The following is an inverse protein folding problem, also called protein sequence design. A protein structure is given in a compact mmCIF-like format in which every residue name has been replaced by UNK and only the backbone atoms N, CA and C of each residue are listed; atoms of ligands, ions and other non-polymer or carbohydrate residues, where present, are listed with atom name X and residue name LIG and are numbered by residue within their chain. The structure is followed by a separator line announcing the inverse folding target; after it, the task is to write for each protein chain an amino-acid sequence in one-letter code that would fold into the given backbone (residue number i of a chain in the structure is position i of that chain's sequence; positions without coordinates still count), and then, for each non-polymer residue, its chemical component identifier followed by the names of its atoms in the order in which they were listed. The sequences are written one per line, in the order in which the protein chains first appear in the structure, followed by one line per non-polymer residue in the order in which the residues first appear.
data_IF_638304526164
#
_entry.id   IF_638304526164
#
_cell.length_a   1.000
_cell.length_b   1.000
_cell.length_c   1.000
_cell.angle_alpha   90.00
_cell.angle_beta   90.00
_cell.angle_gamma   90.00
#
_symmetry.space_group_name_H-M   'P 1'
#
loop_
_entity.id
_entity.type
_entity.pdbx_description
1 polymer ?
#
# COMPACT_ATOMS: atom_id res chain seq x y z
N UNK A 1 -5.69 -17.70 11.30
CA UNK A 1 -5.29 -16.35 10.57
C UNK A 1 -3.76 -16.29 9.59
N UNK A 2 -3.76 -15.82 8.91
CA UNK A 2 -1.93 -15.63 8.51
C UNK A 2 -2.45 -14.15 8.75
N UNK A 3 -1.30 -13.39 9.25
CA UNK A 3 -0.68 -12.31 9.80
C UNK A 3 -0.66 -11.70 8.02
N UNK A 4 -1.36 -10.65 8.04
CA UNK A 4 -1.18 -9.50 6.49
C UNK A 4 -1.03 -8.10 6.68
N UNK A 5 0.24 -7.67 6.86
CA UNK A 5 0.48 -6.34 6.93
C UNK A 5 0.85 -5.35 5.51
N UNK A 6 0.83 -4.11 5.74
CA UNK A 6 1.31 -3.63 4.37
C UNK A 6 1.53 -2.04 4.95
N UNK A 7 2.79 -1.73 3.51
CA UNK A 7 3.35 -0.61 3.28
C UNK A 7 2.65 0.11 2.30
N UNK A 8 1.90 1.73 2.63
CA UNK A 8 0.39 2.42 1.55
C UNK A 8 1.35 3.67 1.70
N UNK A 9 2.21 3.76 1.25
CA UNK A 9 2.72 5.18 0.45
C UNK A 9 1.47 5.99 -0.74
N UNK A 10 1.38 7.07 -0.57
CA UNK A 10 1.43 7.65 -1.78
C UNK A 10 2.46 8.08 -2.65
N UNK A 11 2.19 7.61 -4.33
CA UNK A 11 3.55 7.55 -5.03
C UNK A 11 3.73 8.77 -5.48
N UNK A 12 4.26 10.12 -4.60
CA UNK A 12 4.20 11.82 -4.85
C UNK A 12 5.15 12.33 -4.80
N UNK A 13 6.29 11.22 -4.45
CA UNK A 13 7.83 11.92 -4.37
C UNK A 13 8.81 10.40 -4.28
N UNK A 14 10.09 10.57 -4.11
CA UNK A 14 10.78 9.70 -3.51
C UNK A 14 10.95 8.70 -2.10
N UNK A 15 11.36 8.02 -1.41
CA UNK A 15 10.90 7.21 -0.18
C UNK A 15 12.04 8.19 0.43
N UNK A 16 11.23 8.63 1.64
CA UNK A 16 12.73 8.57 3.00
C UNK A 16 12.81 7.39 3.73
N UNK A 17 13.80 8.18 4.54
CA UNK A 17 14.18 7.12 5.63
C UNK A 17 12.89 6.36 6.82
N UNK A 18 12.20 7.34 7.06
CA UNK A 18 10.49 7.63 7.81
C UNK A 18 9.88 6.06 7.22
N UNK A 19 9.58 6.70 5.67
CA UNK A 19 8.93 5.76 5.14
C UNK A 19 9.50 4.15 5.04
N UNK A 20 10.72 4.33 4.38
CA UNK A 20 11.30 2.77 4.77
C UNK A 20 11.76 2.16 5.99
N UNK A 21 11.89 2.89 7.16
CA UNK A 21 11.52 1.72 8.16
C UNK A 21 10.15 1.49 8.91
N UNK A 22 9.31 1.97 8.49
CA UNK A 22 7.81 1.72 8.24
C UNK A 22 7.51 0.52 7.65
N UNK A 23 8.04 0.54 6.48
CA UNK A 23 7.97 -1.26 5.55
C UNK A 23 8.99 -1.65 5.74
N UNK A 24 10.03 -1.62 6.57
CA UNK A 24 11.17 -2.54 7.12
C UNK A 24 10.80 -3.27 8.32
N UNK A 25 9.80 -2.78 9.29
CA UNK A 25 8.86 -3.01 10.29
C UNK A 25 7.76 -4.38 9.84
N UNK A 26 7.55 -3.49 8.58
CA UNK A 26 5.82 -4.13 8.87
C UNK A 26 6.76 -5.63 7.86
N UNK A 27 7.54 -5.42 6.92
CA UNK A 27 7.98 -6.59 6.64
C UNK A 27 8.93 -7.72 6.98
N UNK A 28 9.81 -6.96 8.05
CA UNK A 28 9.68 -8.21 9.58
C UNK A 28 8.94 -8.84 10.38
N UNK A 29 7.35 -7.91 10.12
CA UNK A 29 6.43 -8.67 11.52
C UNK A 29 6.15 -9.25 10.81
N UNK A 30 5.83 -9.59 8.83
CA UNK A 30 5.33 -10.26 8.60
C UNK A 30 6.04 -11.51 8.41
N UNK A 31 7.12 -11.58 8.81
CA UNK A 31 8.38 -12.49 8.09
C UNK A 31 8.49 -13.64 9.24
N UNK A 32 8.51 -12.72 10.69
CA UNK A 32 8.85 -13.57 11.75
C UNK A 32 7.54 -14.16 12.38
N UNK A 33 6.66 -13.89 11.64
CA UNK A 33 5.35 -14.43 11.50
C UNK A 33 4.56 -15.59 10.65
N UNK A 34 5.52 -15.71 9.73
CA UNK A 34 5.25 -16.43 8.49
C UNK A 34 3.91 -16.02 7.70
N UNK A 35 4.10 -14.34 8.09
CA UNK A 35 2.62 -13.95 7.57
C UNK A 35 2.69 -13.69 6.12
N UNK A 36 2.21 -12.34 5.66
CA UNK A 36 2.31 -11.39 3.97
C UNK A 36 2.79 -10.16 4.03
N UNK A 37 3.53 -9.75 3.41
CA UNK A 37 3.57 -8.44 3.19
C UNK A 37 3.21 -7.57 2.44
N UNK A 38 2.32 -6.86 2.00
CA UNK A 38 2.06 -6.06 0.88
C UNK A 38 2.24 -4.67 0.55
N UNK A 39 2.26 -4.26 -0.78
CA UNK A 39 3.05 -2.70 -1.23
C UNK A 39 1.71 -2.85 -1.66
N UNK A 40 1.13 -1.25 -1.30
CA UNK A 40 0.09 -0.84 -1.62
C UNK A 40 0.05 0.54 -2.09
N UNK A 41 0.17 1.67 -2.85
CA UNK A 41 0.24 2.41 -3.50
C UNK A 41 -1.25 3.19 -3.41
N UNK A 42 -1.07 4.35 -2.22
CA UNK A 42 -2.42 5.03 -2.73
C UNK A 42 -2.15 6.37 -3.20
N UNK A 43 -2.79 5.46 -3.92
CA UNK A 43 -2.61 6.74 -5.70
C UNK A 43 -3.97 7.17 -6.47
N UNK A 44 -5.28 7.58 -5.42
CA UNK A 44 -6.25 8.11 -5.94
C UNK A 44 -6.36 9.54 -6.22
N UNK A 45 -4.81 10.21 -5.61
CA UNK A 45 -4.63 11.34 -5.75
C UNK A 45 -3.89 11.16 -7.31
N UNK A 46 -4.64 11.56 -8.80
CA UNK A 46 -4.51 11.30 -9.88
C UNK A 46 -3.33 12.60 -10.52
N UNK A 47 -3.46 13.35 -9.71
CA UNK A 47 -2.32 14.72 -10.09
C UNK A 47 -1.17 14.31 -9.29
N UNK A 48 -0.88 13.91 -8.35
CA UNK A 48 0.25 13.95 -7.69
C UNK A 48 0.96 12.72 -7.62
N UNK A 49 -0.18 11.64 -8.12
CA UNK A 49 0.77 10.48 -7.65
C UNK A 49 0.94 9.54 -9.21
N UNK A 50 2.46 9.65 -9.30
CA UNK A 50 2.74 9.43 -10.59
C UNK A 50 3.56 7.80 -10.57
N UNK A 51 3.58 7.37 -11.54
CA UNK A 51 4.06 5.61 -12.19
C UNK A 51 5.99 5.80 -11.39
N UNK A 52 6.13 7.07 -12.36
CA UNK A 52 7.82 7.07 -11.81
C UNK A 52 8.07 6.99 -10.41
N UNK A 53 7.17 7.79 -9.14
CA UNK A 53 7.58 7.37 -8.12
C UNK A 53 7.07 6.37 -7.32
N UNK A 54 5.88 5.35 -8.07
CA UNK A 54 5.46 3.80 -7.63
C UNK A 54 6.90 3.25 -8.14
N UNK A 55 7.10 3.07 -9.32
CA UNK A 55 8.28 2.32 -9.52
C UNK A 55 9.67 2.91 -8.68
N UNK A 56 9.58 4.13 -8.62
CA UNK A 56 11.27 4.22 -7.90
C UNK A 56 10.91 3.44 -6.46
N UNK A 57 9.51 3.89 -5.46
CA UNK A 57 9.35 2.97 -4.45
C UNK A 57 9.77 1.54 -4.25
N UNK A 58 9.14 0.71 -5.22
CA UNK A 58 9.51 -0.60 -5.54
C UNK A 58 10.74 -0.88 -5.22
N UNK A 59 11.46 -0.11 -6.91
CA UNK A 59 13.26 -0.61 -6.68
C UNK A 59 13.89 -0.41 -5.35
N UNK A 60 13.38 1.05 -4.61
CA UNK A 60 14.23 1.38 -3.38
C UNK A 60 13.64 0.02 -2.08
N UNK A 61 12.73 -0.24 -2.44
CA UNK A 61 12.47 -1.68 -1.10
C UNK A 61 13.11 -2.68 -1.23
N UNK A 62 13.30 -3.14 -3.21
CA UNK A 62 13.93 -4.49 -3.58
C UNK A 62 15.31 -4.15 -3.42
N UNK A 63 15.72 -2.83 -3.39
CA UNK A 63 17.30 -2.69 -3.16
C UNK A 63 17.69 -2.56 -1.95
N UNK A 64 16.62 -2.33 -0.54
CA UNK A 64 16.75 -3.02 0.57
C UNK A 64 16.90 -4.33 1.33
N UNK A 65 16.64 -4.89 0.22
CA UNK A 65 16.05 -6.45 0.02
C UNK A 65 15.06 -6.76 0.61
N UNK A 66 13.70 -5.98 0.61
CA UNK A 66 12.42 -5.99 0.87
C UNK A 66 11.77 -6.31 -0.35
N UNK A 67 10.98 -7.76 -0.25
CA UNK A 67 10.19 -8.46 -1.63
C UNK A 67 8.62 -8.27 -1.13
N UNK A 68 7.90 -7.58 -1.31
CA UNK A 68 6.34 -7.73 -1.29
C UNK A 68 5.67 -8.52 -1.92
N UNK A 69 5.00 -9.92 -1.06
CA UNK A 69 4.11 -11.01 -1.49
C UNK A 69 2.96 -10.10 -2.44
N UNK A 70 2.81 -9.10 -2.74
CA UNK A 70 1.94 -8.55 -3.73
C UNK A 70 1.94 -6.90 -3.86
N UNK A 71 1.43 -6.30 -4.94
CA UNK A 71 1.89 -5.34 -4.88
C UNK A 71 0.28 -4.86 -5.62
N UNK A 72 -0.71 -3.86 -4.93
CA UNK A 72 -1.74 -3.40 -5.00
C UNK A 72 -1.79 -1.76 -5.35
N UNK A 73 -3.00 -1.26 -5.95
CA UNK A 73 -3.29 0.19 -5.90
C UNK A 73 -4.62 0.78 -5.78
N UNK A 74 -4.28 1.33 -5.13
CA UNK A 74 -5.84 1.94 -4.81
C UNK A 74 -6.84 2.59 -5.72
N UNK A 75 -6.24 2.89 -6.62
CA UNK A 75 -7.20 3.24 -7.88
C UNK A 75 -7.66 2.05 -8.68
N UNK A 76 -7.26 1.25 -8.28
CA UNK A 76 -8.21 -0.46 -9.02
C UNK A 76 -8.89 -1.04 -8.42
N UNK A 77 -9.61 -0.23 -7.41
CA UNK A 77 -10.49 -0.88 -6.60
C UNK A 77 -11.59 0.28 -6.28
N UNK A 78 -11.58 1.22 -7.09
CA UNK A 78 -13.28 2.39 -6.68
C UNK A 78 -14.02 1.27 -6.84
N UNK A 79 -14.92 0.84 -7.45
CA UNK A 79 -15.92 0.43 -7.86
C UNK A 79 -16.26 -0.57 -6.24
N UNK A 80 -15.43 -0.81 -5.84
CA UNK A 80 -15.29 -1.67 -3.80
C UNK A 80 -16.05 -0.69 -3.15
N UNK A 81 -15.24 0.65 -3.64
CA UNK A 81 -15.20 1.63 -2.54
C UNK A 81 -16.45 2.33 -2.99
N UNK A 82 -17.04 2.49 -4.24
CA UNK A 82 -18.27 3.10 -4.44
C UNK A 82 -19.17 1.82 -3.66
N UNK A 83 -19.53 0.43 -4.02
CA UNK A 83 -20.37 -0.35 -3.35
C UNK A 83 -20.45 -0.06 -2.08
N UNK A 84 -19.15 0.40 -1.23
CA UNK A 84 -19.20 0.26 0.06
C UNK A 84 -20.26 1.71 1.00
N UNK A 85 -19.79 2.66 -0.39
CA UNK A 85 -20.51 4.06 0.06
C UNK A 85 -22.11 3.89 0.04
N UNK A 86 -22.44 3.60 -1.45
CA UNK A 86 -23.85 3.17 -1.05
C UNK A 86 -24.35 2.17 -0.39
N UNK A 87 -23.65 0.58 0.83
CA UNK A 87 -23.94 0.24 1.41
C UNK A 87 -24.38 1.22 3.16
N UNK A 88 -23.74 2.18 3.06
CA UNK A 88 -23.10 3.68 3.89
C UNK A 88 -24.61 4.12 4.02
N UNK A 89 -25.03 4.43 2.84
CA UNK A 89 -25.99 5.24 2.70
C UNK A 89 -27.55 4.50 2.98
N UNK A 90 -27.33 3.44 2.27
CA UNK A 90 -28.52 2.46 2.57
C UNK A 90 -28.99 2.64 4.04
N UNK A 91 -28.09 2.35 5.19
CA UNK A 91 -27.86 2.43 6.13
C UNK A 91 -28.58 3.30 7.14
N UNK A 92 -27.90 4.72 6.23
CA UNK A 92 -27.84 5.97 6.92
C UNK A 92 -26.92 6.37 7.74
N UNK A 93 -26.22 5.85 7.59
CA UNK A 93 -24.82 5.69 9.08
C UNK A 93 -23.73 6.57 7.78
N UNK A 94 -23.78 7.50 6.58
CA UNK A 94 -23.00 8.05 5.93
C UNK A 94 -23.67 9.35 5.84
#
# INVERSE_FOLDING_TARGET
MTVTVRFAPSPTGRIHIGNARTALFNWLFALNNKGRFIQRFDDTDVARSKQEFADAILYDLHWLGIFPDATEYQSRRFEIYDAAVERLKAAGVL
#
